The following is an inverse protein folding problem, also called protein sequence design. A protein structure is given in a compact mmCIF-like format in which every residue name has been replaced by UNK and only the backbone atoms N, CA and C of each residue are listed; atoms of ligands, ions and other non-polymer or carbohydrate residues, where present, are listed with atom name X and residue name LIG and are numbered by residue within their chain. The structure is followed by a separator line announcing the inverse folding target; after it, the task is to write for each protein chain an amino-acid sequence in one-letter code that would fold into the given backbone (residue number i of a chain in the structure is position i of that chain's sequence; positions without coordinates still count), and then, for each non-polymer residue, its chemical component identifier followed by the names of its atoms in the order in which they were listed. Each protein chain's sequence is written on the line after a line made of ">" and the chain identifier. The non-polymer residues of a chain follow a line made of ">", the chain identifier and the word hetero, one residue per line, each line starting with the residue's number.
data_IF_294723378146
#
_entry.id   IF_294723378146
#
_cell.length_a   1.000
_cell.length_b   1.000
_cell.length_c   1.000
_cell.angle_alpha   90.00
_cell.angle_beta   90.00
_cell.angle_gamma   90.00
#
_symmetry.space_group_name_H-M   'P 1'
#
loop_
_entity.id
_entity.type
_entity.pdbx_description
1 polymer ?
#
# COMPACT_ATOMS: atom_id res chain seq x y z
N UNK A 1 -4.47 -37.88 -6.60
CA UNK A 1 -3.23 -38.16 -7.24
C UNK A 1 -2.76 -37.00 -7.37
N UNK A 2 -1.15 -37.00 -6.53
CA UNK A 2 -0.28 -35.80 -6.07
C UNK A 2 0.81 -36.18 -7.76
N UNK A 3 0.61 -35.09 -8.28
CA UNK A 3 1.58 -35.06 -10.40
C UNK A 3 2.68 -35.60 -9.82
N UNK A 4 3.62 -35.73 -8.31
CA UNK A 4 5.05 -35.80 -8.37
C UNK A 4 5.39 -36.39 -7.24
N UNK A 5 5.96 -37.94 -7.08
CA UNK A 5 6.57 -38.74 -6.24
C UNK A 5 7.72 -38.51 -6.15
N UNK A 6 9.19 -37.73 -7.01
CA UNK A 6 9.98 -37.67 -7.34
C UNK A 6 10.49 -36.41 -6.27
N UNK A 7 11.43 -36.14 -5.44
CA UNK A 7 11.89 -34.96 -5.00
C UNK A 7 12.70 -33.88 -6.07
N UNK A 8 12.87 -34.45 -6.96
CA UNK A 8 13.51 -33.21 -8.61
C UNK A 8 12.10 -32.51 -9.16
N UNK A 9 11.18 -33.29 -9.20
CA UNK A 9 9.70 -32.69 -9.57
C UNK A 9 9.55 -31.46 -8.97
N UNK A 10 9.80 -31.91 -7.13
CA UNK A 10 8.74 -31.00 -6.42
C UNK A 10 9.82 -29.25 -6.65
N UNK A 11 11.29 -29.90 -6.93
CA UNK A 11 12.34 -29.09 -7.02
C UNK A 11 11.78 -28.09 -8.37
N UNK A 12 11.72 -28.97 -9.34
CA UNK A 12 11.51 -28.01 -10.62
C UNK A 12 10.21 -27.23 -10.30
N UNK A 13 8.97 -28.08 -9.98
CA UNK A 13 8.05 -27.23 -9.65
C UNK A 13 8.06 -26.00 -8.92
N UNK A 14 8.78 -25.45 -7.89
CA UNK A 14 9.30 -24.98 -6.90
C UNK A 14 10.34 -23.63 -7.44
N UNK A 15 10.67 -23.86 -8.75
CA UNK A 15 11.25 -23.57 -9.05
C UNK A 15 10.86 -22.53 -10.48
N UNK A 16 10.20 -23.02 -10.94
CA UNK A 16 9.24 -22.39 -11.82
C UNK A 16 8.41 -21.54 -11.66
N UNK A 17 7.24 -21.87 -10.17
CA UNK A 17 6.94 -21.14 -9.26
C UNK A 17 7.14 -19.75 -8.47
N UNK A 18 8.67 -20.07 -8.39
CA UNK A 18 9.68 -18.65 -8.11
C UNK A 18 9.57 -18.04 -8.46
N UNK A 19 10.34 -18.09 -10.37
CA UNK A 19 10.20 -17.34 -11.34
C UNK A 19 8.93 -16.41 -11.27
N UNK A 20 7.77 -17.10 -11.74
CA UNK A 20 6.19 -16.26 -11.70
C UNK A 20 6.42 -15.59 -10.20
N UNK A 21 6.63 -15.97 -9.32
CA UNK A 21 6.52 -14.79 -7.93
C UNK A 21 7.78 -13.49 -7.83
N UNK A 22 8.57 -13.78 -8.39
CA UNK A 22 9.84 -12.97 -8.43
C UNK A 22 9.10 -11.68 -9.41
N UNK A 23 8.68 -11.67 -10.01
CA UNK A 23 8.23 -10.45 -10.39
C UNK A 23 7.40 -9.64 -9.56
N UNK A 24 5.77 -10.04 -8.49
CA UNK A 24 5.44 -9.92 -7.45
C UNK A 24 6.35 -9.18 -6.60
N UNK A 25 7.49 -10.04 -5.97
CA UNK A 25 8.59 -9.97 -5.02
C UNK A 25 8.95 -8.69 -5.14
N UNK A 26 9.69 -8.22 -6.69
CA UNK A 26 10.49 -7.56 -7.20
C UNK A 26 9.15 -5.53 -6.52
N UNK A 27 8.13 -6.18 -6.33
CA UNK A 27 7.17 -4.86 -6.15
C UNK A 27 7.34 -4.89 -4.91
N UNK A 28 6.82 -5.56 -3.87
CA UNK A 28 6.58 -5.35 -2.90
C UNK A 28 8.35 -5.02 -1.65
N UNK A 29 9.49 -5.78 -2.62
CA UNK A 29 10.42 -5.43 -1.94
C UNK A 29 11.39 -4.56 -2.16
N UNK A 30 10.33 -3.70 -2.97
CA UNK A 30 10.76 -2.21 -3.77
C UNK A 30 10.81 -1.32 -2.52
N UNK A 31 9.11 -1.59 -2.48
CA UNK A 31 8.48 -1.11 -1.23
C UNK A 31 8.53 -1.08 -0.28
N UNK A 32 8.87 -2.23 0.33
CA UNK A 32 9.73 -1.98 1.70
C UNK A 32 11.04 -1.33 1.81
N UNK A 33 11.66 -1.88 1.00
CA UNK A 33 13.39 -0.61 1.09
C UNK A 33 12.90 0.81 1.04
N UNK A 34 12.15 1.36 0.41
CA UNK A 34 11.60 2.20 0.02
C UNK A 34 11.38 3.04 1.62
N UNK A 35 10.22 1.54 2.44
CA UNK A 35 9.91 2.11 3.94
C UNK A 35 10.90 2.70 5.15
N UNK A 36 12.10 1.23 5.02
CA UNK A 36 12.88 1.12 6.27
C UNK A 36 14.25 2.28 5.52
N UNK A 37 13.91 2.85 4.53
CA UNK A 37 15.12 4.32 3.35
C UNK A 37 14.45 5.58 4.58
N UNK A 38 12.96 5.33 4.24
CA UNK A 38 12.03 7.02 4.84
C UNK A 38 12.35 6.95 6.41
N UNK A 39 12.51 5.73 7.06
CA UNK A 39 12.64 5.92 8.50
C UNK A 39 14.15 5.99 8.99
N UNK A 40 14.97 5.57 8.14
CA UNK A 40 16.01 5.92 8.31
C UNK A 40 16.62 7.65 8.14
N UNK A 41 15.98 8.30 7.41
CA UNK A 41 15.80 9.66 7.02
C UNK A 41 15.03 10.27 7.91
N UNK A 42 13.62 9.90 8.56
CA UNK A 42 13.06 11.07 8.89
C UNK A 42 13.70 11.22 10.46
N UNK A 43 14.08 10.59 10.93
CA UNK A 43 15.45 11.72 12.81
C UNK A 43 16.17 12.69 11.85
N UNK A 44 17.19 12.46 10.67
CA UNK A 44 17.51 13.46 10.04
C UNK A 44 16.85 14.83 9.40
N UNK A 45 15.75 14.02 9.25
CA UNK A 45 14.50 15.57 8.50
C UNK A 45 14.17 16.36 9.96
N UNK A 46 13.61 15.59 10.66
CA UNK A 46 13.02 16.03 11.80
C UNK A 46 14.57 16.82 12.94
N UNK A 47 15.28 16.44 13.15
CA UNK A 47 16.39 17.41 13.40
C UNK A 47 16.53 18.70 12.67
N UNK A 48 16.60 18.53 11.13
CA UNK A 48 16.37 19.63 10.29
C UNK A 48 15.58 20.90 10.60
N UNK A 49 13.84 20.17 10.37
CA UNK A 49 13.23 21.15 10.78
C UNK A 49 12.97 21.49 11.98
N UNK A 50 13.77 21.25 13.01
CA UNK A 50 13.50 21.41 14.84
C UNK A 50 14.39 22.68 14.46
N UNK A 51 15.39 22.79 13.82
CA UNK A 51 16.56 24.57 13.64
C UNK A 51 14.98 25.60 13.42
N UNK A 52 14.10 25.00 12.61
CA UNK A 52 13.03 26.34 12.13
C UNK A 52 12.05 26.72 12.78
N UNK A 53 12.52 26.47 14.19
CA UNK A 53 11.88 27.04 15.27
C UNK A 53 12.10 28.46 15.43
N UNK A 54 10.72 28.99 15.62
CA UNK A 54 11.01 31.02 15.80
C UNK A 54 10.15 30.82 14.64
N UNK A 55 10.28 30.16 13.39
CA UNK A 55 9.65 30.98 12.11
C UNK A 55 8.12 30.74 12.56
N UNK A 56 7.65 32.04 11.83
CA UNK A 56 6.23 32.65 11.99
C UNK A 56 6.29 32.84 13.33
N UNK A 57 6.92 32.75 14.40
CA UNK A 57 6.19 32.58 15.95
C UNK A 57 6.15 31.04 16.25
N UNK A 58 6.12 30.28 15.45
CA UNK A 58 5.71 28.55 15.64
C UNK A 58 6.85 27.83 16.09
N UNK A 59 6.50 27.05 16.96
CA UNK A 59 7.36 26.04 17.45
C UNK A 59 7.98 25.34 16.22
N UNK A 60 9.23 24.25 16.78
CA UNK A 60 9.46 23.44 15.10
C UNK A 60 9.02 22.36 15.19
N UNK A 61 8.43 21.71 16.19
CA UNK A 61 7.39 20.26 16.06
C UNK A 61 5.88 20.85 15.22
N UNK A 62 5.65 22.35 14.97
CA UNK A 62 4.81 22.37 13.85
C UNK A 62 4.93 22.56 12.85
N UNK A 63 6.23 22.36 12.55
CA UNK A 63 6.55 22.69 10.97
C UNK A 63 6.96 21.50 10.67
N UNK A 64 7.27 20.17 11.39
CA UNK A 64 7.34 18.76 11.11
C UNK A 64 5.73 18.43 10.35
N UNK A 65 4.62 18.38 11.49
CA UNK A 65 3.64 18.22 10.77
C UNK A 65 3.40 18.69 9.61
N UNK A 66 3.35 20.34 9.85
CA UNK A 66 2.48 20.77 8.32
C UNK A 66 3.35 20.58 7.29
N UNK A 67 4.90 20.32 7.32
CA UNK A 67 5.30 20.07 5.96
C UNK A 67 5.15 18.25 5.85
N UNK A 68 4.79 17.24 6.66
CA UNK A 68 4.55 16.03 6.22
C UNK A 68 3.56 15.47 6.05
N UNK A 69 2.24 16.81 6.34
CA UNK A 69 0.35 16.98 5.84
C UNK A 69 0.78 17.27 4.48
N UNK A 70 1.66 18.17 3.84
CA UNK A 70 1.60 19.40 2.77
C UNK A 70 2.21 17.29 1.91
N UNK A 71 3.36 17.40 2.29
CA UNK A 71 3.67 16.18 1.12
C UNK A 71 2.82 14.62 1.10
N UNK A 72 1.74 14.35 2.32
CA UNK A 72 1.05 13.42 2.01
C UNK A 72 0.19 13.84 1.15
N UNK A 73 -0.63 15.43 1.20
CA UNK A 73 -1.22 15.75 0.33
C UNK A 73 -1.44 15.69 -1.44
N UNK A 74 0.02 16.20 -1.26
CA UNK A 74 1.01 16.12 -2.87
C UNK A 74 0.99 14.71 -3.12
N UNK A 75 1.54 13.75 -2.40
CA UNK A 75 1.67 12.54 -3.10
C UNK A 75 0.10 11.85 -3.24
N UNK A 76 -1.06 12.09 -2.53
CA UNK A 76 -2.36 11.43 -2.71
C UNK A 76 -2.99 12.56 -3.89
N UNK A 77 -2.67 13.74 -4.38
CA UNK A 77 -3.18 14.36 -5.29
C UNK A 77 -2.94 13.85 -6.55
N UNK A 78 -1.20 13.58 -6.76
CA UNK A 78 -0.53 12.84 -7.66
C UNK A 78 -0.97 11.37 -8.21
N UNK A 79 -1.15 10.97 -7.25
CA UNK A 79 -1.42 9.37 -7.17
C UNK A 79 -3.09 9.16 -7.93
N UNK A 80 -3.62 10.14 -7.68
CA UNK A 80 -5.06 9.94 -8.20
C UNK A 80 -4.97 10.24 -9.86
N UNK A 81 -3.85 11.18 -10.34
CA UNK A 81 -3.86 11.03 -11.62
C UNK A 81 -2.61 9.51 -12.52
N UNK A 82 -2.08 8.70 -11.62
CA UNK A 82 -1.09 8.10 -11.53
C UNK A 82 -1.62 6.76 -11.80
N UNK A 83 -2.44 6.86 -10.96
CA UNK A 83 -3.26 5.11 -10.49
C UNK A 83 -3.90 4.96 -11.52
N UNK A 84 -4.29 4.38 -12.33
CA UNK A 84 -5.47 3.90 -13.01
C UNK A 84 -6.00 2.39 -12.18
N UNK A 85 -7.24 2.34 -12.05
CA UNK A 85 -7.69 1.59 -10.33
C UNK A 85 -8.08 0.06 -11.16
N UNK A 86 -8.60 0.47 -12.58
CA UNK A 86 -9.39 -0.91 -13.40
C UNK A 86 -8.81 -1.02 -14.89
N UNK A 87 -8.66 -1.63 -15.44
CA UNK A 87 -8.39 -1.85 -16.97
C UNK A 87 -9.63 -1.50 -17.83
N UNK A 88 -10.61 -0.89 -17.20
CA UNK A 88 -11.40 -0.30 -17.65
C UNK A 88 -11.23 1.21 -17.38
N UNK A 89 -10.53 2.10 -17.35
CA UNK A 89 -9.92 3.36 -17.26
C UNK A 89 -8.35 3.37 -17.51
N UNK A 90 -7.49 2.29 -18.39
CA UNK A 90 -6.97 2.15 -18.88
C UNK A 90 -6.39 2.64 -20.34
N UNK A 91 -5.65 3.61 -20.28
CA UNK A 91 -4.93 4.41 -21.81
C UNK A 91 -4.15 2.92 -22.45
N UNK A 92 -3.96 2.25 -21.72
CA UNK A 92 -3.20 1.77 -22.63
C UNK A 92 -4.17 0.29 -23.38
N UNK A 93 -5.12 0.02 -22.84
CA UNK A 93 -5.70 -1.30 -23.46
C UNK A 93 -6.99 -1.03 -24.34
N UNK A 94 -7.03 -2.08 -25.61
CA UNK A 94 -7.69 -1.71 -26.70
C UNK A 94 -9.10 -2.36 -26.26
N UNK A 95 -10.03 -2.32 -26.51
CA UNK A 95 -11.32 -2.49 -25.85
C UNK A 95 -11.68 -3.96 -25.70
N UNK A 96 -11.09 -4.79 -27.10
CA UNK A 96 -10.91 -6.04 -26.89
C UNK A 96 -10.41 -7.40 -25.85
N UNK A 97 -9.36 -6.16 -25.48
CA UNK A 97 -8.70 -6.92 -24.38
C UNK A 97 -8.76 -6.54 -23.04
N UNK A 98 -9.93 -5.30 -22.82
CA UNK A 98 -10.58 -4.93 -21.51
C UNK A 98 -11.70 -6.15 -21.47
N UNK A 99 -11.99 -6.25 -22.05
CA UNK A 99 -13.18 -7.60 -22.19
C UNK A 99 -13.01 -8.96 -21.49
N UNK A 100 -11.88 -9.40 -22.43
CA UNK A 100 -11.63 -10.53 -22.02
C UNK A 100 -11.03 -10.92 -20.76
N UNK A 101 -10.12 -9.72 -20.49
CA UNK A 101 -9.58 -9.55 -18.89
C UNK A 101 -10.51 -8.83 -17.78
N UNK A 102 -11.90 -8.33 -17.91
CA UNK A 102 -12.95 -8.73 -17.06
C UNK A 102 -13.29 -9.82 -17.22
N UNK A 103 -13.63 -10.57 -18.53
CA UNK A 103 -13.88 -12.23 -18.32
C UNK A 103 -13.00 -12.87 -17.37
N UNK A 104 -11.56 -13.07 -18.03
CA UNK A 104 -10.98 -13.90 -16.89
C UNK A 104 -10.79 -13.37 -15.10
N UNK A 105 -10.97 -12.18 -14.91
CA UNK A 105 -10.96 -11.33 -13.65
C UNK A 105 -12.20 -12.27 -12.36
N UNK A 106 -13.44 -11.84 -13.62
CA UNK A 106 -14.52 -13.22 -12.80
C UNK A 106 -14.37 -14.36 -12.55
N UNK A 107 -13.71 -15.11 -13.51
CA UNK A 107 -13.35 -16.79 -13.26
C UNK A 107 -12.56 -17.07 -12.66
N UNK A 108 -10.87 -16.01 -12.39
CA UNK A 108 -10.40 -16.29 -11.09
C UNK A 108 -11.04 -16.07 -9.92
N UNK A 109 -11.73 -14.98 -9.50
CA UNK A 109 -11.76 -14.36 -8.45
C UNK A 109 -13.26 -14.23 -8.18
N UNK A 110 -14.19 -15.46 -9.20
CA UNK A 110 -15.61 -15.23 -8.57
C UNK A 110 -16.59 -13.95 -7.81
N UNK A 111 -15.66 -12.61 -8.36
CA UNK A 111 -16.13 -11.52 -7.92
C UNK A 111 -16.30 -10.85 -8.80
N UNK A 112 -17.46 -10.03 -8.85
CA UNK A 112 -18.27 -8.73 -9.71
C UNK A 112 -17.41 -7.19 -9.35
N UNK A 113 -16.91 -6.78 -10.59
CA UNK A 113 -16.59 -5.57 -10.62
C UNK A 113 -17.12 -4.70 -9.41
N UNK A 114 -18.85 -4.75 -9.62
CA UNK A 114 -19.74 -3.93 -8.65
C UNK A 114 -19.47 -4.53 -7.00
N UNK A 115 -19.02 -5.84 -6.82
CA UNK A 115 -19.20 -5.95 -5.29
C UNK A 115 -17.85 -5.58 -4.64
N UNK A 116 -16.80 -5.43 -5.44
CA UNK A 116 -15.28 -5.02 -5.10
C UNK A 116 -15.35 -3.57 -4.74
N UNK A 117 -16.43 -2.84 -5.60
CA UNK A 117 -17.54 -1.31 -5.28
C UNK A 117 -17.97 -0.50 -4.34
N UNK A 118 -18.15 -2.04 -3.61
CA UNK A 118 -18.77 -1.40 -2.42
C UNK A 118 -18.26 -0.68 -1.16
N UNK A 119 -18.61 1.11 -1.57
CA UNK A 119 -18.26 1.47 -0.46
C UNK A 119 -18.24 1.45 1.04
N UNK A 120 -19.68 1.39 0.85
CA UNK A 120 -20.06 0.94 2.30
C UNK A 120 -19.58 -0.67 3.25
N UNK A 121 -19.44 -1.27 2.43
CA UNK A 121 -18.78 -2.67 2.56
C UNK A 121 -17.42 -2.51 3.47
N UNK A 122 -16.61 -2.09 2.37
CA UNK A 122 -15.33 -1.22 2.45
C UNK A 122 -15.36 -0.34 3.96
N UNK A 123 -15.85 0.59 4.24
CA UNK A 123 -16.16 1.26 5.19
C UNK A 123 -16.23 0.72 6.25
N UNK A 124 -17.27 -0.37 6.47
CA UNK A 124 -17.53 -0.96 7.86
C UNK A 124 -16.54 -2.59 8.11
N UNK A 125 -15.74 -2.88 7.01
CA UNK A 125 -14.67 -3.59 7.16
C UNK A 125 -13.60 -3.06 7.93
N UNK A 126 -13.63 -1.64 7.28
CA UNK A 126 -12.39 -0.88 8.36
C UNK A 126 -12.33 -0.20 9.50
N UNK A 127 -13.56 0.30 9.71
CA UNK A 127 -13.86 0.06 11.12
C UNK A 127 -14.60 -0.51 11.94
N UNK A 128 -14.63 -2.03 12.16
CA UNK A 128 -15.13 -3.13 12.44
C UNK A 128 -14.23 -4.26 13.41
N UNK A 129 -12.55 -3.88 13.24
CA UNK A 129 -11.65 -4.58 13.71
C UNK A 129 -11.49 -4.19 15.13
N UNK A 130 -11.74 -4.99 16.08
CA UNK A 130 -11.62 -4.91 17.27
C UNK A 130 -9.87 -4.60 17.68
N UNK A 131 -9.44 -5.30 17.14
CA UNK A 131 -7.51 -4.39 16.89
C UNK A 131 -7.63 -3.69 16.84
N UNK A 132 -8.70 -2.69 15.45
CA UNK A 132 -7.81 -0.90 15.36
C UNK A 132 -8.16 -0.61 16.98
N UNK A 133 -9.13 -0.64 17.60
CA UNK A 133 -9.63 -0.20 19.14
C UNK A 133 -8.38 -0.31 20.15
N UNK A 134 -7.90 -1.62 20.49
CA UNK A 134 -6.55 -1.90 20.51
C UNK A 134 -5.44 -0.88 20.28
N UNK A 135 -5.56 -0.35 18.94
CA UNK A 135 -3.87 0.60 18.97
C UNK A 135 -4.43 1.62 19.03
N UNK A 136 -5.45 2.13 18.98
CA UNK A 136 -5.87 3.37 19.34
C UNK A 136 -5.91 3.63 20.95
N UNK A 137 -6.05 2.77 21.58
CA UNK A 137 -6.04 2.60 23.26
C UNK A 137 -4.60 2.66 23.56
N UNK A 138 -3.44 1.80 22.97
CA UNK A 138 -2.28 1.72 22.98
C UNK A 138 -1.58 3.24 22.78
N UNK A 139 -1.74 3.96 21.72
CA UNK A 139 -1.10 5.23 21.47
C UNK A 139 -1.61 6.64 22.28
N UNK A 140 -2.84 6.28 22.97
CA UNK A 140 -2.98 6.85 23.71
C UNK A 140 -2.86 7.19 25.20
N UNK A 141 -1.91 6.19 25.63
CA UNK A 141 -0.94 6.14 27.00
C UNK A 141 0.43 6.67 26.44
N UNK A 142 0.85 6.69 25.18
CA UNK A 142 2.04 7.01 25.28
C UNK A 142 2.04 8.48 25.03
N UNK A 143 1.02 8.96 24.58
CA UNK A 143 0.94 10.69 24.55
C UNK A 143 0.43 11.19 25.98
N UNK A 144 -0.20 10.63 26.69
CA UNK A 144 -0.19 11.09 28.07
C UNK A 144 0.88 10.68 28.84
N UNK A 145 1.68 10.15 28.62
CA UNK A 145 3.14 9.99 29.64
C UNK A 145 4.42 10.88 28.86
N UNK A 146 4.42 11.83 27.88
CA UNK A 146 5.53 12.69 27.40
C UNK A 146 4.64 13.93 27.45
#
# INVERSE_FOLDING_TARGET
>A
MALSTSFGGLLAARFFLGVTEAAQVRRVTLFYTLTSLAGAFGGILAYGIGHMSGVAGKHGWFWIFAIEGIAMVLIAGTSFFLIQDFPAQARFLSQRECKTLNALLFDVKGVNCIDLMNPHGILWAMVWPWALWWYVGHFSVVVVYS
#
